data_IF_107676263934
#
_entry.id   IF_107676263934
#
_cell.length_a   1.000
_cell.length_b   1.000
_cell.length_c   1.000
_cell.angle_alpha   90.00
_cell.angle_beta   90.00
_cell.angle_gamma   90.00
#
_symmetry.space_group_name_H-M   'P 1'
#
loop_
_entity.id
_entity.type
_entity.pdbx_description
1 polymer ?
#
# COMPACT_ATOMS: atom_id res chain seq x y z
N UNK A 1 -11.74 -7.68 9.88
CA UNK A 1 -10.68 -7.65 8.59
C UNK A 1 -11.27 -6.26 8.06
N UNK A 2 -10.46 -5.18 7.98
CA UNK A 2 -10.98 -4.04 7.67
C UNK A 2 -10.32 -3.75 5.73
N UNK A 3 -10.83 -3.23 4.95
CA UNK A 3 -10.35 -3.58 3.62
C UNK A 3 -10.32 -1.97 3.24
N UNK A 4 -9.17 -1.11 2.69
CA UNK A 4 -9.20 0.20 2.57
C UNK A 4 -9.00 0.38 1.02
N UNK A 5 -9.46 0.77 0.39
CA UNK A 5 -8.85 1.42 -1.06
C UNK A 5 -7.09 2.39 -1.11
N UNK A 6 -6.07 1.46 -1.87
CA UNK A 6 -5.23 2.91 -1.47
C UNK A 6 -4.52 3.74 -2.58
N UNK A 7 -3.13 3.62 -2.58
CA UNK A 7 -2.32 4.18 -3.54
C UNK A 7 -2.58 4.80 -4.86
N UNK A 8 -2.17 4.76 -6.03
CA UNK A 8 -2.56 5.58 -7.09
C UNK A 8 -4.41 5.61 -7.16
N UNK A 9 -5.09 4.75 -7.20
CA UNK A 9 -6.48 4.85 -7.08
C UNK A 9 -7.04 6.54 -5.94
N UNK A 10 -6.54 6.15 -5.09
CA UNK A 10 -7.13 7.11 -4.15
C UNK A 10 -7.07 8.80 -4.96
N UNK A 11 -5.17 8.77 -5.30
CA UNK A 11 -4.94 9.58 -5.49
C UNK A 11 -5.50 10.58 -6.97
N UNK A 12 -5.98 9.75 -7.66
CA UNK A 12 -6.30 10.37 -9.23
C UNK A 12 -7.57 10.30 -8.85
N UNK A 13 -8.56 9.56 -8.04
CA UNK A 13 -10.08 9.81 -7.69
C UNK A 13 -9.56 11.30 -7.27
N UNK A 14 -8.74 11.95 -6.31
CA UNK A 14 -8.82 13.08 -5.51
C UNK A 14 -8.59 13.94 -6.58
N UNK A 15 -7.83 14.03 -7.73
CA UNK A 15 -7.29 14.74 -8.90
C UNK A 15 -8.60 14.42 -9.90
N UNK A 16 -9.54 13.57 -9.64
CA UNK A 16 -10.59 13.36 -10.90
C UNK A 16 -10.34 13.08 -12.11
N UNK A 17 -9.05 12.23 -12.05
CA UNK A 17 -8.82 11.06 -13.02
C UNK A 17 -9.34 10.03 -12.98
N UNK A 18 -9.69 9.43 -14.60
CA UNK A 18 -10.19 8.09 -14.40
C UNK A 18 -9.00 7.12 -14.43
N UNK A 19 -9.20 6.42 -13.44
CA UNK A 19 -8.53 5.04 -12.94
C UNK A 19 -8.95 4.01 -12.96
N UNK A 20 -8.58 2.47 -13.48
CA UNK A 20 -8.99 1.31 -13.88
C UNK A 20 -8.41 0.56 -12.79
N UNK A 21 -7.41 0.55 -12.41
CA UNK A 21 -6.92 -0.34 -11.02
C UNK A 21 -6.68 0.29 -9.97
N UNK A 22 -7.42 -0.86 -9.17
CA UNK A 22 -7.70 -0.23 -7.47
C UNK A 22 -6.96 -1.21 -6.70
N UNK A 23 -6.23 -0.80 -5.77
CA UNK A 23 -5.05 -1.66 -5.06
C UNK A 23 -5.74 -1.49 -3.65
N UNK A 24 -5.72 -2.60 -3.28
CA UNK A 24 -6.42 -2.95 -1.87
C UNK A 24 -5.61 -3.05 -0.65
N UNK A 25 -6.04 -2.50 0.17
CA UNK A 25 -5.15 -3.32 1.77
C UNK A 25 -6.27 -3.91 2.48
N UNK A 26 -5.73 -5.34 2.79
CA UNK A 26 -6.89 -5.58 3.95
C UNK A 26 -5.80 -5.73 5.31
N UNK A 27 -6.50 -5.26 6.42
CA UNK A 27 -6.17 -5.03 7.71
C UNK A 27 -6.87 -6.08 8.83
N UNK A 28 -5.81 -6.58 9.81
CA UNK A 28 -6.59 -7.40 10.94
C UNK A 28 -6.84 -8.86 9.80
N UNK A 29 -6.10 -9.14 8.99
CA UNK A 29 -6.58 -10.23 8.47
C UNK A 29 -5.32 -11.61 8.41
N UNK A 30 -5.04 -12.79 8.68
CA UNK A 30 -4.48 -13.89 8.63
C UNK A 30 -4.95 -14.00 6.63
N UNK A 31 -3.59 -14.35 6.08
CA UNK A 31 -3.67 -15.22 4.55
C UNK A 31 -4.77 -16.19 4.52
N UNK A 32 -4.76 -16.94 5.61
CA UNK A 32 -5.79 -17.96 5.50
C UNK A 32 -7.43 -17.71 5.26
N UNK A 33 -7.62 -16.84 6.02
CA UNK A 33 -8.93 -15.71 5.83
C UNK A 33 -8.94 -15.28 4.59
N UNK A 34 -8.25 -14.59 3.71
CA UNK A 34 -8.34 -14.85 2.25
C UNK A 34 -8.84 -15.84 1.86
N UNK A 35 -8.09 -16.55 1.82
CA UNK A 35 -8.23 -17.88 1.29
C UNK A 35 -9.65 -18.69 1.39
N UNK A 36 -10.17 -18.74 2.52
CA UNK A 36 -11.20 -19.39 2.69
C UNK A 36 -12.19 -18.08 2.35
N UNK A 37 -12.11 -17.57 2.01
CA UNK A 37 -12.68 -16.27 1.11
C UNK A 37 -12.84 -17.02 -0.28
N UNK A 38 -11.87 -17.52 -0.91
CA UNK A 38 -11.49 -17.83 -2.23
C UNK A 38 -10.80 -16.83 -3.46
N UNK A 39 -10.14 -15.99 -2.20
CA UNK A 39 -9.31 -15.24 -2.89
C UNK A 39 -8.17 -16.28 -3.24
N UNK A 40 -7.15 -15.35 -4.35
CA UNK A 40 -6.29 -16.76 -4.96
C UNK A 40 -4.68 -16.25 -4.80
N UNK A 41 -3.98 -16.45 -3.92
CA UNK A 41 -2.75 -16.07 -3.82
C UNK A 41 -1.77 -15.92 -4.89
N UNK A 42 -1.36 -14.19 -5.25
CA UNK A 42 -0.68 -14.18 -6.35
C UNK A 42 0.78 -13.45 -5.78
N UNK A 43 2.14 -14.29 -6.48
CA UNK A 43 3.81 -14.10 -6.03
C UNK A 43 3.82 -15.25 -4.84
N UNK A 44 5.22 -15.43 -4.74
CA UNK A 44 5.89 -16.15 -3.61
C UNK A 44 6.16 -15.59 -2.75
N UNK A 45 6.61 -14.28 -2.55
CA UNK A 45 7.43 -13.69 -1.52
C UNK A 45 6.19 -12.42 -0.82
N UNK A 46 4.91 -12.38 -1.21
CA UNK A 46 4.06 -11.44 -0.98
C UNK A 46 2.82 -11.71 -0.92
N UNK A 47 2.20 -11.15 0.43
CA UNK A 47 0.89 -11.77 0.65
C UNK A 47 -0.03 -10.49 0.14
N UNK A 48 -0.05 -10.81 -1.53
CA UNK A 48 -1.03 -10.15 -2.44
C UNK A 48 -1.88 -11.48 -2.94
N UNK A 49 -3.36 -10.96 -3.27
CA UNK A 49 -4.24 -11.89 -3.32
C UNK A 49 -5.19 -11.04 -4.53
N UNK A 50 -5.84 -11.77 -5.24
CA UNK A 50 -7.00 -11.95 -6.60
C UNK A 50 -8.09 -11.56 -5.58
N UNK A 51 -9.16 -11.13 -5.98
CA UNK A 51 -10.51 -11.07 -5.37
C UNK A 51 -10.96 -12.27 -6.65
N UNK A 52 -11.79 -12.96 -6.09
CA UNK A 52 -12.15 -14.09 -7.02
C UNK A 52 -13.28 -13.63 -8.26
N UNK A 53 -14.04 -12.37 -8.04
CA UNK A 53 -15.24 -11.92 -9.19
C UNK A 53 -14.54 -10.89 -9.78
N UNK A 54 -13.49 -9.87 -9.25
CA UNK A 54 -12.89 -8.83 -10.11
C UNK A 54 -12.28 -9.03 -10.54
N UNK A 55 -11.30 -9.79 -9.81
CA UNK A 55 -9.52 -9.98 -10.13
C UNK A 55 -8.64 -8.98 -9.56
N UNK A 56 -9.24 -7.76 -8.79
CA UNK A 56 -8.27 -6.92 -7.89
C UNK A 56 -7.70 -7.48 -7.29
N UNK A 57 -6.52 -6.07 -6.98
CA UNK A 57 -5.42 -7.03 -6.24
C UNK A 57 -5.80 -6.60 -4.52
N UNK A 58 -5.78 -7.47 -4.00
CA UNK A 58 -5.61 -7.40 -2.10
C UNK A 58 -4.89 -8.08 -1.37
N UNK A 59 -3.61 -6.63 -1.16
CA UNK A 59 -2.58 -7.51 -0.23
C UNK A 59 -2.74 -7.06 1.19
N UNK A 60 -1.85 -7.82 1.87
CA UNK A 60 -2.43 -7.70 3.85
C UNK A 60 -1.08 -6.99 3.92
N UNK A 61 -1.88 -6.24 4.93
CA UNK A 61 -0.80 -5.00 5.44
C UNK A 61 -0.21 -5.38 6.10
N UNK A 62 1.40 -4.80 6.04
CA UNK A 62 2.38 -5.57 6.47
C UNK A 62 3.55 -4.99 6.67
N UNK A 63 4.67 -5.01 7.88
CA UNK A 63 5.91 -4.26 8.33
C UNK A 63 6.79 -5.33 7.82
N UNK A 64 7.99 -4.53 7.24
CA UNK A 64 9.14 -4.97 6.74
C UNK A 64 10.18 -4.56 8.19
N UNK A 65 10.74 -5.86 8.45
CA UNK A 65 11.74 -6.02 9.71
C UNK A 65 12.81 -6.61 9.21
N UNK A 66 14.18 -6.05 9.45
CA UNK A 66 15.65 -6.23 8.99
C UNK A 66 15.49 -7.81 9.80
N UNK A 67 16.09 -9.23 9.31
CA UNK A 67 15.96 -10.29 10.27
C UNK A 67 17.00 -10.39 10.31
N UNK A 68 18.24 -9.68 9.96
CA UNK A 68 19.52 -10.49 9.74
C UNK A 68 20.90 -9.04 9.92
N UNK A 69 21.56 -9.76 10.17
CA UNK A 69 23.30 -8.97 10.29
C UNK A 69 23.64 -8.79 8.70
N UNK A 70 23.09 -7.91 7.49
CA UNK A 70 23.09 -7.95 6.29
C UNK A 70 22.24 -7.26 5.85
N UNK A 71 23.03 -6.24 4.23
CA UNK A 71 22.12 -5.44 3.74
C UNK A 71 20.91 -6.18 2.89
N UNK A 72 20.78 -7.72 3.10
CA UNK A 72 20.03 -8.48 1.77
C UNK A 72 18.66 -9.02 2.10
N UNK A 73 18.77 -8.97 3.72
CA UNK A 73 17.29 -10.18 4.12
C UNK A 73 16.07 -9.28 4.65
N UNK A 74 15.29 -8.77 4.06
CA UNK A 74 13.93 -8.49 4.57
C UNK A 74 12.86 -9.65 4.72
N UNK A 75 12.08 -10.33 5.58
CA UNK A 75 11.43 -11.06 5.68
C UNK A 75 10.26 -10.25 6.09
N UNK A 76 9.08 -10.21 4.80
CA UNK A 76 7.41 -9.44 5.20
C UNK A 76 7.13 -10.56 6.71
N UNK A 77 6.60 -9.78 7.13
CA UNK A 77 5.63 -10.06 8.43
C UNK A 77 3.92 -9.39 8.19
N UNK A 78 3.70 -10.43 7.22
CA UNK A 78 2.22 -9.91 7.30
C UNK A 78 1.28 -10.57 8.33
N UNK A 79 0.99 -9.65 9.57
CA UNK A 79 0.60 -9.94 11.07
C UNK A 79 -0.78 -9.82 11.28
N UNK A 80 -2.03 -10.25 11.56
CA UNK A 80 -2.78 -9.37 12.00
C UNK A 80 -3.00 -8.18 12.27
N UNK A 81 -1.66 -8.01 13.63
CA UNK A 81 -1.38 -6.51 14.33
C UNK A 81 -1.22 -5.53 13.48
N UNK A 82 -0.63 -5.39 12.44
CA UNK A 82 0.02 -4.87 11.41
C UNK A 82 -1.05 -3.31 11.00
N UNK A 83 -0.60 -2.19 11.94
CA UNK A 83 -1.70 -1.37 11.31
C UNK A 83 -1.83 -0.54 10.38
N UNK A 84 -3.23 -0.16 9.39
CA UNK A 84 -3.19 0.89 8.31
C UNK A 84 -1.70 1.65 7.82
N UNK A 85 -1.81 2.28 9.27
CA UNK A 85 -0.59 3.75 9.53
C UNK A 85 0.17 3.01 8.82
N UNK A 86 1.16 2.03 9.79
CA UNK A 86 2.24 1.45 9.40
C UNK A 86 2.13 0.45 8.08
N UNK A 87 1.33 0.13 7.68
CA UNK A 87 1.60 -0.10 5.80
C UNK A 87 2.01 1.00 4.91
N UNK A 88 0.72 2.15 5.32
CA UNK A 88 1.04 3.40 4.80
C UNK A 88 2.04 4.28 4.66
N UNK A 89 3.04 3.54 5.66
CA UNK A 89 4.52 4.15 6.01
C UNK A 89 5.54 4.02 5.32
N UNK A 90 5.32 2.73 5.16
CA UNK A 90 6.62 2.02 4.00
C UNK A 90 6.39 2.53 2.41
N UNK A 91 5.36 3.23 2.14
CA UNK A 91 5.04 4.03 0.86
C UNK A 91 5.91 4.55 0.16
N UNK A 92 6.32 5.08 -0.86
CA UNK A 92 7.17 5.99 -1.40
C UNK A 92 7.12 7.10 -0.82
N UNK A 93 5.71 7.68 -1.47
CA UNK A 93 5.90 9.25 -1.99
C UNK A 93 4.12 9.54 -0.73
N UNK A 94 4.08 10.30 -0.44
CA UNK A 94 2.85 11.18 0.55
C UNK A 94 1.54 11.04 -0.26
N UNK A 95 1.56 11.17 -1.50
CA UNK A 95 0.41 11.21 -1.96
C UNK A 95 -0.19 9.69 -2.67
N UNK A 96 0.74 8.92 -2.49
CA UNK A 96 0.03 7.31 -2.69
C UNK A 96 0.19 6.77 -1.82
N UNK A 97 0.23 7.71 -0.29
CA UNK A 97 0.20 6.91 1.38
C UNK A 97 -1.09 7.25 1.85
N UNK A 98 -2.41 7.01 0.70
CA UNK A 98 -3.47 7.44 1.07
C UNK A 98 -4.32 6.47 1.29
N UNK A 99 -5.10 6.15 1.78
CA UNK A 99 -6.28 5.19 2.23
C UNK A 99 -7.54 5.97 1.90
N UNK A 100 -8.27 5.15 1.81
CA UNK A 100 -10.17 5.05 1.74
C UNK A 100 -10.70 4.09 2.18
N UNK A 101 -11.83 4.12 2.82
CA UNK A 101 -12.35 3.17 3.71
C UNK A 101 -13.82 2.83 2.91
N UNK A 102 -14.72 2.19 3.39
CA UNK A 102 -15.88 2.01 2.51
C UNK A 102 -16.97 2.89 2.81
N UNK A 103 -17.17 3.45 4.08
CA UNK A 103 -17.71 4.68 3.70
C UNK A 103 -17.15 5.93 2.82
N UNK A 104 -16.15 6.07 2.48
CA UNK A 104 -15.81 7.05 1.41
C UNK A 104 -14.54 8.01 2.25
N UNK A 105 -14.40 7.48 3.74
CA UNK A 105 -13.35 8.78 4.43
C UNK A 105 -12.14 8.25 3.77
N UNK A 106 -11.24 9.62 3.48
CA UNK A 106 -9.77 9.31 3.21
C UNK A 106 -9.40 9.35 4.39
N UNK A 107 -8.14 8.63 5.04
CA UNK A 107 -7.63 8.89 5.83
C UNK A 107 -6.11 8.91 5.07
N UNK A 108 -4.96 10.01 6.00
CA UNK A 108 -4.16 10.35 5.44
C UNK A 108 -3.24 10.77 6.15
N UNK A 109 -2.28 9.78 7.04
CA UNK A 109 -1.50 9.93 8.33
C UNK A 109 -0.22 11.08 7.96
N UNK A 110 0.14 11.06 6.53
CA UNK A 110 0.78 11.28 5.96
C UNK A 110 1.21 12.64 5.08
N UNK A 111 -0.25 13.84 4.99
CA UNK A 111 -0.45 14.69 4.46
C UNK A 111 -0.44 14.86 2.72
N UNK A 112 -0.53 13.53 2.63
CA UNK A 112 -0.51 13.68 0.89
C UNK A 112 -1.46 14.39 0.27
N UNK A 113 -3.02 14.90 0.71
CA UNK A 113 -4.24 15.34 0.47
C UNK A 113 -3.29 16.96 -0.04
N UNK A 114 -2.63 17.43 1.07
CA UNK A 114 -1.69 18.97 1.28
C UNK A 114 -0.85 18.94 -0.06
N UNK A 115 0.02 17.66 -0.30
CA UNK A 115 1.33 17.44 -1.20
C UNK A 115 0.37 17.58 -2.78
N UNK A 116 -0.42 16.96 -2.52
CA UNK A 116 -1.26 16.99 -3.74
C UNK A 116 -1.98 17.77 -4.57
N UNK A 117 -2.22 18.66 -3.24
CA UNK A 117 -2.99 20.03 -3.98
C UNK A 117 -1.88 21.33 -3.80
N UNK A 118 -0.65 20.96 -3.57
CA UNK A 118 0.60 21.74 -3.51
C UNK A 118 1.59 21.71 -5.14
N UNK A 119 1.04 20.02 -5.90
CA UNK A 119 1.68 19.66 -6.75
C UNK A 119 3.21 19.04 -5.91
N UNK A 120 3.53 18.89 -5.32
CA UNK A 120 4.33 18.22 -4.09
C UNK A 120 4.83 17.04 -4.32
N UNK A 121 6.13 16.18 -4.57
CA UNK A 121 6.35 14.97 -4.29
C UNK A 121 7.25 14.69 -3.03
N UNK A 122 6.57 14.20 -2.16
CA UNK A 122 7.30 14.42 -1.07
C UNK A 122 7.16 12.80 -0.33
N UNK A 123 8.50 12.23 -0.37
CA UNK A 123 8.96 10.90 0.34
C UNK A 123 8.28 10.69 2.19
N UNK A 124 7.06 9.87 1.98
CA UNK A 124 6.63 9.28 3.28
C UNK A 124 7.55 9.00 4.23
N UNK A 125 8.90 8.68 4.03
CA UNK A 125 9.79 8.65 5.46
C UNK A 125 11.37 8.79 5.20
N UNK A 126 12.21 8.73 5.74
CA UNK A 126 13.68 9.23 5.35
C UNK A 126 14.22 7.84 4.69
N UNK A 127 13.76 6.50 5.14
CA UNK A 127 14.26 5.00 4.54
C UNK A 127 13.73 5.20 2.87
N UNK A 128 13.10 5.94 2.30
CA UNK A 128 13.18 6.44 0.75
C UNK A 128 14.34 6.33 0.41
N UNK A 129 15.28 6.93 0.62
CA UNK A 129 16.83 7.27 0.23
C UNK A 129 17.97 6.10 0.21
N UNK A 130 17.00 4.84 0.85
CA UNK A 130 17.65 3.44 1.08
C UNK A 130 17.68 2.64 0.08
N UNK A 131 16.54 2.67 -1.29
CA UNK A 131 16.10 2.06 -1.97
C UNK A 131 15.87 2.60 -3.18
N UNK A 132 17.06 1.88 -4.03
CA UNK A 132 17.56 2.69 -5.27
C UNK A 132 16.19 2.38 -6.71
N UNK A 133 15.65 1.45 -6.22
CA UNK A 133 14.17 1.27 -7.38
C UNK A 133 13.03 2.02 -6.94
N UNK A 134 13.12 2.79 -6.13
CA UNK A 134 12.34 3.68 -5.51
C UNK A 134 12.57 5.19 -6.06
N UNK A 135 13.51 5.48 -6.39
CA UNK A 135 13.87 6.37 -7.90
C UNK A 135 13.76 6.48 -8.62
N UNK A 136 13.52 5.25 -9.58
CA UNK A 136 12.83 4.80 -10.68
C UNK A 136 11.45 5.27 -10.68
N UNK A 137 11.13 5.17 -9.58
CA UNK A 137 9.54 4.70 -10.06
C UNK A 137 9.04 6.22 -9.74
N UNK A 138 9.66 7.29 -8.80
CA UNK A 138 9.57 8.31 -9.08
C UNK A 138 9.67 9.15 -10.13
N UNK A 139 10.61 8.90 -11.15
CA UNK A 139 11.21 9.66 -12.35
C UNK A 139 9.73 9.47 -13.63
N UNK A 140 9.22 8.49 -12.77
CA UNK A 140 8.07 8.00 -14.03
C UNK A 140 6.96 9.16 -13.80
N UNK A 141 6.94 9.71 -12.43
CA UNK A 141 5.31 10.58 -12.44
C UNK A 141 6.02 11.89 -12.98
N UNK A 142 6.76 12.65 -13.60
CA UNK A 142 7.68 13.74 -13.91
C UNK A 142 7.25 14.22 -14.98
#
# INVERSE_FOLDING_TARGET
MDIYLVGGAVRDELLRFPFKERDWVVVGAEPNALIDKGFRPVGKDFPVFLHPETGEEYALARTERKTGKGYKEFRFFADATVTLEQDLARRDLTINAMAKDAQGTIIDPFGGREDLKKKRLRHVSPAFAEDPLRVLRVARFA
#
